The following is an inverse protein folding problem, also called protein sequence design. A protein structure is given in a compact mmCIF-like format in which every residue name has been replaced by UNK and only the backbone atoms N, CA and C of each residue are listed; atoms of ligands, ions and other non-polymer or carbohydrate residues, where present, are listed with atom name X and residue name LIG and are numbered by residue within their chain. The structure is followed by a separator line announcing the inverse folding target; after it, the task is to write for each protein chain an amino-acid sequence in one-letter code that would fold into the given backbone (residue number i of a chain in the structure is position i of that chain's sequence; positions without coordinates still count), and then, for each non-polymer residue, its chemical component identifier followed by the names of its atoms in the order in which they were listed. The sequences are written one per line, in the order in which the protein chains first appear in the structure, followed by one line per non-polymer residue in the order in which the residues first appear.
data_IF_757231219462
#
_entry.id   IF_757231219462
#
_cell.length_a   1.000
_cell.length_b   1.000
_cell.length_c   1.000
_cell.angle_alpha   90.00
_cell.angle_beta   90.00
_cell.angle_gamma   90.00
#
_symmetry.space_group_name_H-M   'P 1'
#
loop_
_entity.id
_entity.type
_entity.pdbx_description
1 polymer ?
#
# COMPACT_ATOMS: atom_id res chain seq x y z
N UNK A 1 10.46 -20.18 -20.06
CA UNK A 1 9.69 -18.95 -19.99
C UNK A 1 9.27 -19.31 -18.71
N UNK A 2 9.96 -17.88 -18.11
CA UNK A 2 9.12 -17.45 -16.59
C UNK A 2 8.48 -16.84 -16.64
N UNK A 3 6.72 -16.84 -16.35
CA UNK A 3 6.08 -16.03 -15.52
C UNK A 3 6.20 -15.52 -14.98
N UNK A 4 7.11 -14.27 -14.86
CA UNK A 4 7.24 -13.36 -13.59
C UNK A 4 5.98 -12.72 -13.83
N UNK A 5 4.95 -12.98 -13.08
CA UNK A 5 3.84 -11.82 -12.90
C UNK A 5 4.10 -11.12 -11.29
N UNK A 6 4.77 -10.35 -11.73
CA UNK A 6 5.86 -9.67 -10.50
C UNK A 6 4.32 -8.18 -10.68
N UNK A 7 3.22 -8.43 -9.88
CA UNK A 7 2.20 -7.93 -10.08
C UNK A 7 1.55 -7.17 -8.42
N UNK A 8 1.95 -5.87 -8.32
CA UNK A 8 1.37 -5.45 -7.08
C UNK A 8 2.64 -4.81 -6.66
N UNK A 9 3.54 -4.04 -6.57
CA UNK A 9 4.71 -3.16 -6.38
C UNK A 9 5.04 -3.13 -4.75
N UNK A 10 4.04 -2.58 -4.35
CA UNK A 10 4.00 -1.75 -3.13
C UNK A 10 3.77 -3.03 -1.82
N UNK A 11 2.88 -4.46 -2.64
CA UNK A 11 2.53 -5.72 -1.71
C UNK A 11 3.85 -6.10 -1.46
N UNK A 12 5.03 -6.08 -2.37
CA UNK A 12 6.26 -6.59 -2.44
C UNK A 12 7.08 -6.00 -1.06
N UNK A 13 6.60 -5.22 -0.49
CA UNK A 13 7.65 -4.47 0.66
C UNK A 13 6.31 -5.03 1.78
N UNK A 14 5.22 -5.08 1.95
CA UNK A 14 4.27 -5.33 3.46
C UNK A 14 4.57 -6.66 3.58
N UNK A 15 4.43 -7.33 2.30
CA UNK A 15 4.63 -8.55 2.68
C UNK A 15 6.10 -9.27 2.61
N UNK A 16 6.99 -8.59 2.23
CA UNK A 16 8.24 -8.51 3.03
C UNK A 16 8.34 -8.75 4.00
N UNK A 17 7.97 -7.60 4.82
CA UNK A 17 7.69 -7.16 6.08
C UNK A 17 6.81 -8.48 6.96
N UNK A 18 6.58 -8.67 6.50
CA UNK A 18 5.50 -10.09 7.38
C UNK A 18 6.34 -11.18 7.07
N UNK A 19 6.92 -11.28 6.52
CA UNK A 19 7.43 -12.82 6.39
C UNK A 19 8.94 -12.59 6.81
N UNK A 20 9.29 -11.77 6.99
CA UNK A 20 10.25 -11.45 8.26
C UNK A 20 9.81 -10.73 9.81
N UNK A 21 8.87 -10.53 10.10
CA UNK A 21 8.54 -10.70 11.20
C UNK A 21 7.76 -12.15 11.76
N UNK A 22 7.58 -12.83 10.94
CA UNK A 22 7.06 -14.73 11.21
C UNK A 22 8.57 -14.93 11.48
N UNK A 23 9.79 -15.02 10.76
CA UNK A 23 10.78 -15.36 10.70
C UNK A 23 12.01 -15.09 12.30
N UNK A 24 11.98 -13.70 12.64
CA UNK A 24 12.63 -13.33 13.48
C UNK A 24 12.10 -12.76 14.83
N UNK A 25 10.76 -12.75 15.25
CA UNK A 25 10.12 -11.46 16.11
C UNK A 25 8.78 -12.61 16.53
N UNK A 26 8.47 -13.17 15.72
CA UNK A 26 7.26 -14.18 16.27
C UNK A 26 7.43 -15.77 16.31
N UNK A 27 6.86 -16.36 16.89
CA UNK A 27 6.31 -17.83 16.56
C UNK A 27 4.73 -17.80 15.85
N UNK A 28 3.76 -16.89 16.40
CA UNK A 28 2.57 -16.70 15.43
C UNK A 28 2.03 -15.14 15.91
N UNK A 29 1.70 -14.62 14.47
CA UNK A 29 1.08 -13.39 14.20
C UNK A 29 -0.44 -13.85 14.15
N UNK A 30 -0.91 -13.06 15.12
CA UNK A 30 -2.55 -13.11 15.51
C UNK A 30 -3.29 -11.84 14.32
N UNK A 31 -2.38 -10.78 14.93
CA UNK A 31 -3.27 -9.46 13.87
C UNK A 31 -2.01 -9.19 13.34
N UNK A 32 -2.82 -8.77 12.51
CA UNK A 32 -2.02 -7.65 11.06
C UNK A 32 -2.60 -6.06 10.63
N UNK A 33 -2.04 -5.16 11.12
CA UNK A 33 -2.74 -3.75 10.19
C UNK A 33 -1.57 -3.20 9.39
N UNK A 34 -1.74 -3.16 8.34
CA UNK A 34 -1.05 -2.85 7.19
C UNK A 34 -1.86 -1.59 7.17
N UNK A 35 -0.39 -0.63 6.94
CA UNK A 35 -0.51 1.42 6.67
C UNK A 35 0.01 1.76 5.97
N UNK A 36 -0.37 2.06 5.13
CA UNK A 36 0.01 2.97 3.98
C UNK A 36 -0.35 4.54 3.91
N UNK A 37 0.39 5.23 4.34
CA UNK A 37 0.21 6.71 4.77
C UNK A 37 1.35 7.44 3.52
N UNK A 38 0.76 8.62 2.92
CA UNK A 38 1.08 9.21 2.26
C UNK A 38 0.88 10.52 2.77
N UNK A 39 2.05 11.62 3.02
CA UNK A 39 2.00 13.22 3.66
C UNK A 39 2.72 13.87 2.73
N UNK A 40 2.56 13.71 2.01
CA UNK A 40 3.20 14.17 0.45
C UNK A 40 1.79 15.41 -0.05
N UNK A 41 2.24 16.52 -0.03
CA UNK A 41 1.94 17.90 -0.66
C UNK A 41 2.42 17.96 -2.40
N UNK A 42 1.29 17.93 -3.15
CA UNK A 42 1.47 18.52 -4.37
C UNK A 42 1.01 19.81 -4.89
N UNK A 43 0.21 20.49 -3.77
CA UNK A 43 -0.04 21.85 -4.30
C UNK A 43 -1.30 21.87 -5.04
N UNK A 44 -2.03 20.66 -5.65
CA UNK A 44 -3.42 21.02 -6.48
C UNK A 44 -3.96 20.52 -5.18
N UNK A 45 -5.33 21.37 -5.60
CA UNK A 45 -6.23 21.07 -4.92
C UNK A 45 -7.31 19.46 -4.79
N UNK A 46 -7.13 18.87 -5.83
CA UNK A 46 -7.41 17.07 -6.65
C UNK A 46 -6.49 16.72 -7.41
N UNK A 47 -5.60 15.58 -7.09
CA UNK A 47 -5.13 15.00 -7.96
C UNK A 47 -4.61 13.34 -7.34
N UNK A 48 -4.05 12.41 -8.22
CA UNK A 48 -3.84 11.28 -7.70
C UNK A 48 -2.33 10.67 -8.07
N UNK A 49 -2.10 10.26 -7.27
CA UNK A 49 -0.17 10.09 -6.99
C UNK A 49 -0.09 8.96 -7.94
N UNK A 50 -0.78 8.33 -8.70
CA UNK A 50 -0.76 7.19 -9.32
C UNK A 50 -1.93 7.05 -10.67
N UNK A 51 -2.67 6.06 -11.03
CA UNK A 51 -3.32 5.75 -11.84
C UNK A 51 -4.55 6.73 -11.58
N UNK A 52 -5.05 7.46 -12.35
CA UNK A 52 -6.06 8.17 -11.71
C UNK A 52 -6.99 7.54 -11.94
N UNK A 53 -7.79 6.55 -12.84
CA UNK A 53 -8.64 5.54 -12.44
C UNK A 53 -8.79 4.52 -11.63
N UNK A 54 -7.49 3.78 -11.35
CA UNK A 54 -7.61 3.00 -10.71
C UNK A 54 -7.58 3.62 -9.36
N UNK A 55 -7.36 4.50 -8.48
CA UNK A 55 -7.16 5.25 -7.62
C UNK A 55 -8.99 5.76 -7.26
N UNK A 56 -9.35 6.08 -8.32
CA UNK A 56 -10.76 6.73 -7.88
C UNK A 56 -11.77 5.38 -7.64
N UNK A 57 -11.65 4.48 -8.51
CA UNK A 57 -12.28 2.77 -8.51
C UNK A 57 -11.76 2.36 -6.72
N UNK A 58 -10.71 2.02 -6.48
CA UNK A 58 -10.41 1.33 -5.57
C UNK A 58 -10.68 2.64 -3.80
N UNK A 59 -11.05 3.91 -4.18
CA UNK A 59 -11.66 4.45 -2.62
C UNK A 59 -12.82 4.82 -2.94
N UNK A 60 -13.27 4.29 -4.27
CA UNK A 60 -15.20 4.49 -4.03
C UNK A 60 -16.02 2.91 -4.19
N UNK A 61 -15.04 1.80 -3.86
CA UNK A 61 -15.18 0.53 -3.60
C UNK A 61 -15.93 0.65 -2.43
N UNK A 62 -16.31 -0.89 -1.81
CA UNK A 62 -16.56 -0.96 -0.76
C UNK A 62 -15.21 -1.92 0.06
N UNK A 63 -14.96 -1.90 1.09
CA UNK A 63 -13.75 -2.08 1.67
C UNK A 63 -13.93 -3.80 2.21
N UNK A 64 -12.85 -4.21 2.43
CA UNK A 64 -12.77 -5.83 3.10
C UNK A 64 -11.45 -5.80 4.02
N UNK A 65 -12.09 -6.60 4.60
CA UNK A 65 -10.38 -7.24 5.62
C UNK A 65 -10.87 -8.92 6.04
N UNK A 66 -10.10 -9.06 6.68
CA UNK A 66 -9.71 -10.73 7.24
C UNK A 66 -10.03 -10.69 8.89
N UNK A 67 -10.70 -11.44 9.07
CA UNK A 67 -11.34 -11.86 10.45
C UNK A 67 -11.88 -13.33 10.75
N UNK A 68 -11.45 -13.97 11.50
CA UNK A 68 -11.23 -15.21 11.81
C UNK A 68 -12.06 -16.45 11.39
N UNK A 69 -11.07 -16.17 9.84
CA UNK A 69 -11.35 -16.61 9.06
C UNK A 69 -12.84 -16.64 8.07
N UNK A 70 -13.26 -15.44 7.80
CA UNK A 70 -13.83 -14.91 6.65
C UNK A 70 -13.82 -13.72 6.34
N UNK A 71 -13.84 -12.96 5.44
CA UNK A 71 -13.76 -12.10 4.81
C UNK A 71 -15.51 -10.80 5.62
N UNK A 72 -14.94 -9.74 6.00
CA UNK A 72 -15.93 -8.68 6.52
C UNK A 72 -15.94 -7.49 5.07
N UNK A 73 -16.86 -7.56 4.83
CA UNK A 73 -17.12 -6.26 3.99
C UNK A 73 -17.38 -4.86 5.14
N UNK A 74 -17.01 -4.04 4.21
CA UNK A 74 -17.73 -2.66 4.64
C UNK A 74 -17.96 -1.66 3.78
N UNK A 75 -18.88 -0.57 3.92
CA UNK A 75 -18.87 0.71 2.82
C UNK A 75 -17.78 1.35 2.76
N UNK A 76 -17.61 2.33 1.39
CA UNK A 76 -16.20 2.65 0.72
C UNK A 76 -16.49 3.63 2.17
N UNK A 77 -14.70 3.43 2.67
CA UNK A 77 -14.17 4.38 3.78
C UNK A 77 -15.10 4.74 5.12
N UNK A 78 -15.75 3.53 5.42
CA UNK A 78 -16.67 3.67 7.04
C UNK A 78 -15.79 3.78 7.60
N UNK A 79 -15.02 2.52 7.66
CA UNK A 79 -13.96 2.88 8.94
C UNK A 79 -12.79 3.57 8.63
N UNK A 80 -12.61 4.58 9.69
CA UNK A 80 -11.89 5.43 9.81
C UNK A 80 -11.02 5.48 10.98
N UNK A 81 -9.72 5.87 11.09
CA UNK A 81 -8.81 5.57 11.85
C UNK A 81 -7.53 6.68 12.01
N UNK A 82 -7.43 6.76 13.12
CA UNK A 82 -5.91 8.01 13.38
C UNK A 82 -4.67 7.61 13.06
N UNK A 83 -3.98 7.63 12.84
CA UNK A 83 -2.47 6.81 13.55
C UNK A 83 -1.27 8.61 13.48
N UNK A 84 -0.53 8.25 13.80
CA UNK A 84 0.60 9.49 14.14
C UNK A 84 1.89 8.58 13.20
N UNK A 85 1.88 8.66 12.58
CA UNK A 85 3.06 8.07 11.84
C UNK A 85 4.70 8.85 12.00
N UNK A 86 5.53 7.78 12.36
CA UNK A 86 6.77 8.31 12.63
C UNK A 86 7.16 9.08 11.14
N UNK A 87 7.52 10.65 11.68
CA UNK A 87 8.30 11.23 10.75
C UNK A 87 7.40 12.00 9.96
N UNK A 88 6.04 11.37 9.58
CA UNK A 88 5.04 12.06 8.72
C UNK A 88 4.09 12.85 9.93
N UNK A 89 3.66 12.58 11.10
CA UNK A 89 2.64 13.19 11.89
C UNK A 89 1.56 12.18 11.92
N UNK A 90 0.11 13.04 12.78
CA UNK A 90 -1.21 12.59 12.79
C UNK A 90 -1.52 12.56 11.46
N UNK A 91 -2.41 11.57 10.87
CA UNK A 91 -3.15 11.34 9.47
C UNK A 91 -4.18 10.42 10.27
N UNK A 92 -5.25 10.90 9.08
CA UNK A 92 -6.79 9.77 9.13
C UNK A 92 -6.26 9.26 8.17
N UNK A 93 -6.49 7.52 8.66
CA UNK A 93 -6.31 6.92 7.29
C UNK A 93 -7.79 5.98 7.53
N UNK A 94 -8.00 5.46 6.32
CA UNK A 94 -9.35 4.88 6.04
C UNK A 94 -9.04 3.32 5.22
N UNK A 95 -9.78 2.09 5.93
CA UNK A 95 -9.98 0.44 5.46
C UNK A 95 -10.32 0.63 4.18
N UNK A 96 -9.53 -0.13 3.25
CA UNK A 96 -9.55 -0.66 2.48
C UNK A 96 -9.57 -1.59 1.51
N UNK A 97 -9.90 -2.39 1.00
CA UNK A 97 -9.38 -3.54 0.61
C UNK A 97 -8.19 -3.35 -0.43
N UNK A 98 -7.41 -4.46 -0.15
CA UNK A 98 -6.55 -4.67 -0.84
C UNK A 98 -5.87 -6.05 -0.89
N UNK A 99 -5.13 -6.38 -2.29
CA UNK A 99 -5.11 -7.79 -2.53
C UNK A 99 -4.13 -8.27 -1.66
N UNK A 100 -2.44 -7.74 -1.13
CA UNK A 100 -1.98 -8.66 0.15
C UNK A 100 -2.84 -9.46 0.97
N UNK A 101 -4.07 -8.59 1.45
CA UNK A 101 -4.61 -9.06 2.54
C UNK A 101 -5.18 -11.12 2.05
N UNK A 102 -5.51 -11.00 0.54
CA UNK A 102 -5.88 -12.46 0.16
C UNK A 102 -4.53 -13.62 0.37
N UNK A 103 -3.36 -13.01 0.25
CA UNK A 103 -2.33 -13.78 -0.14
C UNK A 103 -1.49 -14.10 1.46
N UNK A 104 -1.32 -12.99 2.56
CA UNK A 104 -1.66 -12.94 3.63
C UNK A 104 -1.97 -13.97 4.52
N UNK A 105 -3.84 -13.67 4.17
CA UNK A 105 -4.54 -15.08 5.21
C UNK A 105 -4.41 -16.01 4.65
N UNK A 106 -4.05 -16.24 3.76
CA UNK A 106 -3.55 -17.69 3.38
C UNK A 106 -2.53 -18.17 3.73
N UNK A 107 -1.20 -17.43 3.90
CA UNK A 107 0.34 -17.78 3.92
C UNK A 107 0.80 -17.25 5.22
N UNK A 108 0.03 -16.80 6.34
CA UNK A 108 0.26 -16.62 7.70
C UNK A 108 -0.73 -17.51 8.43
N UNK A 109 0.22 -18.48 8.92
CA UNK A 109 -0.60 -19.63 9.65
C UNK A 109 -1.24 -18.49 11.04
N UNK A 110 -2.78 -18.99 11.47
CA UNK A 110 -3.00 -18.60 12.66
C UNK A 110 -3.32 -17.17 12.54
N UNK A 111 -3.49 -16.61 11.77
CA UNK A 111 -3.88 -15.13 11.72
C UNK A 111 -5.50 -14.80 11.92
N UNK A 112 -5.37 -13.66 12.75
CA UNK A 112 -7.02 -13.90 13.11
C UNK A 112 -7.85 -12.55 12.38
N UNK A 113 -6.80 -11.53 12.26
CA UNK A 113 -7.07 -9.96 11.61
C UNK A 113 -6.31 -9.93 10.44
N UNK A 114 -6.72 -9.24 9.45
CA UNK A 114 -5.77 -8.55 8.45
C UNK A 114 -6.40 -7.20 8.13
N UNK A 115 -5.70 -6.38 8.42
CA UNK A 115 -6.50 -4.97 7.83
C UNK A 115 -5.72 -3.97 7.06
N UNK A 116 -6.28 -3.13 5.97
CA UNK A 116 -5.57 -2.21 5.48
C UNK A 116 -5.75 -1.16 5.33
N UNK A 117 -4.83 -0.15 5.74
CA UNK A 117 -5.61 1.47 6.08
C UNK A 117 -4.59 2.04 5.01
N UNK A 118 -5.28 3.07 4.41
CA UNK A 118 -4.55 4.63 3.36
C UNK A 118 -5.25 5.57 4.10
N UNK A 119 -3.96 6.62 3.97
CA UNK A 119 -4.35 8.04 4.39
C UNK A 119 -5.20 8.88 3.22
N UNK A 120 -5.62 9.88 3.55
CA UNK A 120 -6.54 10.35 2.38
C UNK A 120 -6.85 11.94 3.29
N UNK A 121 -6.09 12.86 2.54
CA UNK A 121 -6.40 14.40 3.28
C UNK A 121 -7.82 14.76 2.83
N UNK A 122 -8.32 15.80 3.89
CA UNK A 122 -10.04 16.21 3.79
C UNK A 122 -9.82 17.41 2.51
N UNK A 123 -9.56 17.69 1.56
CA UNK A 123 -9.53 17.98 0.43
C UNK A 123 -9.80 16.96 -0.84
N UNK A 124 -9.27 15.91 -0.57
CA UNK A 124 -9.27 14.96 -1.46
C UNK A 124 -10.59 14.39 -1.08
N UNK A 125 -11.26 13.71 -0.41
CA UNK A 125 -12.46 13.74 0.08
C UNK A 125 -13.61 14.23 -0.30
N UNK A 126 -13.35 15.43 -0.20
CA UNK A 126 -14.57 16.51 -0.18
C UNK A 126 -14.87 16.16 -1.71
N UNK A 127 -13.70 16.31 -2.49
CA UNK A 127 -14.02 16.01 -4.07
C UNK A 127 -13.95 14.88 -4.52
N UNK A 128 -13.60 13.73 -3.67
CA UNK A 128 -14.40 12.42 -4.37
C UNK A 128 -15.85 12.61 -4.28
N UNK A 129 -16.18 12.91 -2.57
CA UNK A 129 -17.34 12.84 -2.61
C UNK A 129 -18.24 13.82 -3.94
N UNK A 130 -18.00 15.14 -3.76
CA UNK A 130 -18.70 15.90 -5.30
C UNK A 130 -18.76 15.26 -6.27
N UNK A 131 -17.69 14.25 -6.89
CA UNK A 131 -17.68 13.39 -8.44
C UNK A 131 -18.53 12.22 -8.16
N UNK A 132 -18.50 11.65 -7.07
CA UNK A 132 -19.18 10.58 -6.99
C UNK A 132 -20.59 10.93 -7.13
N UNK A 133 -21.23 12.12 -6.36
CA UNK A 133 -22.60 13.01 -5.78
C UNK A 133 -22.81 13.10 -7.25
N UNK A 134 -21.78 13.82 -8.30
CA UNK A 134 -22.65 13.85 -9.85
C UNK A 134 -22.76 12.83 -10.73
N UNK A 135 -21.85 11.57 -9.90
CA UNK A 135 -21.86 10.42 -11.36
C UNK A 135 -20.77 10.74 -12.26
N UNK A 136 -19.51 11.37 -11.78
CA UNK A 136 -18.62 11.27 -12.47
C UNK A 136 -17.34 10.16 -12.21
N UNK A 137 -17.49 9.31 -11.32
CA UNK A 137 -16.85 8.28 -11.34
C UNK A 137 -17.40 6.99 -11.64
N UNK A 138 -18.64 7.17 -12.56
CA UNK A 138 -19.51 6.03 -12.93
C UNK A 138 -18.45 5.59 -14.53
N UNK A 139 -17.89 4.14 -14.47
CA UNK A 139 -17.30 3.46 -15.40
C UNK A 139 -18.62 3.45 -16.55
N UNK A 140 -20.14 3.64 -16.29
CA UNK A 140 -21.20 3.49 -17.47
C UNK A 140 -21.12 4.51 -18.10
N UNK A 141 -21.07 3.99 -20.16
CA UNK A 141 -20.95 5.11 -20.83
C UNK A 141 -22.77 5.89 -20.70
N UNK A 142 -22.79 7.39 -20.79
CA UNK A 142 -23.02 7.78 -20.75
C UNK A 142 -23.61 8.63 -22.40
N UNK A 143 -24.52 9.35 -23.31
CA UNK A 143 -24.50 9.60 -24.33
C UNK A 143 -24.79 11.56 -24.18
N UNK A 144 -23.44 11.79 -24.84
CA UNK A 144 -23.54 13.35 -24.40
C UNK A 144 -23.31 14.30 -26.20
N UNK A 145 -24.29 14.64 -27.22
CA UNK A 145 -24.25 15.80 -28.49
C UNK A 145 -23.73 14.15 -29.68
N UNK A 146 -24.58 13.00 -29.15
CA UNK A 146 -24.58 11.52 -29.96
C UNK A 146 -23.30 11.62 -30.23
N UNK A 147 -22.28 11.51 -28.55
CA UNK A 147 -21.32 10.38 -28.98
C UNK A 147 -21.61 9.76 -27.25
N UNK A 148 -20.43 8.44 -27.39
CA UNK A 148 -20.34 7.97 -26.42
C UNK A 148 -19.50 8.39 -25.27
N UNK A 149 -19.81 8.38 -24.04
CA UNK A 149 -18.69 9.78 -22.70
C UNK A 149 -18.77 8.21 -21.73
N UNK A 150 -17.69 8.15 -21.19
CA UNK A 150 -17.74 7.45 -20.38
C UNK A 150 -17.28 8.49 -18.95
N UNK A 151 -17.88 8.59 -17.93
CA UNK A 151 -17.48 9.73 -17.04
C UNK A 151 -15.75 9.71 -16.65
N UNK A 152 -15.96 8.77 -16.06
CA UNK A 152 -14.47 8.21 -14.67
C UNK A 152 -13.27 8.23 -16.07
N UNK A 153 -13.51 8.28 -17.59
CA UNK A 153 -12.05 8.41 -18.58
C UNK A 153 -12.47 9.92 -18.87
N UNK A 154 -13.68 10.08 -18.99
CA UNK A 154 -13.39 11.87 -19.35
C UNK A 154 -12.87 12.72 -18.09
N UNK A 155 -13.01 12.17 -16.47
CA UNK A 155 -12.13 12.87 -15.40
C UNK A 155 -10.60 12.88 -15.73
N UNK A 156 -10.51 11.28 -15.70
CA UNK A 156 -9.12 11.37 -15.78
C UNK A 156 -8.24 11.92 -16.74
N UNK A 157 -8.65 12.60 -18.40
CA UNK A 157 -8.27 13.33 -18.90
C UNK A 157 -8.01 14.93 -18.68
N UNK A 158 -8.96 15.07 -17.12
CA UNK A 158 -8.49 16.28 -16.88
C UNK A 158 -7.75 15.86 -15.61
N UNK A 159 -7.79 15.29 -15.10
CA UNK A 159 -6.95 15.16 -14.04
C UNK A 159 -5.40 15.72 -14.67
N UNK A 160 -4.29 15.86 -13.67
CA UNK A 160 -2.73 15.91 -14.27
C UNK A 160 -2.44 14.79 -14.04
N UNK A 161 -1.41 14.26 -15.12
CA UNK A 161 -0.56 13.04 -14.92
C UNK A 161 0.37 12.87 -13.83
N UNK A 162 0.13 12.00 -13.06
CA UNK A 162 1.03 11.10 -11.73
C UNK A 162 2.22 11.98 -12.36
N UNK A 163 3.08 11.34 -13.13
CA UNK A 163 4.63 11.74 -13.32
C UNK A 163 4.41 13.20 -13.36
N UNK A 164 4.04 14.16 -14.22
CA UNK A 164 4.20 15.61 -13.63
C UNK A 164 3.96 15.95 -11.83
N UNK A 165 3.35 15.12 -10.74
CA UNK A 165 3.54 15.38 -9.70
C UNK A 165 4.85 15.42 -9.28
N UNK A 166 5.68 14.71 -9.67
CA UNK A 166 7.26 14.56 -8.99
C UNK A 166 7.68 15.71 -8.42
N UNK A 167 8.30 16.56 -9.31
CA UNK A 167 8.96 17.74 -9.20
C UNK A 167 8.42 18.65 -7.82
N UNK A 168 6.91 18.77 -7.79
CA UNK A 168 6.77 19.48 -6.62
C UNK A 168 5.79 18.88 -5.72
N UNK A 169 5.89 17.53 -5.66
CA UNK A 169 5.14 16.73 -4.34
C UNK A 169 6.45 16.88 -3.28
N UNK A 170 5.98 17.41 -2.26
CA UNK A 170 6.88 17.84 -0.80
C UNK A 170 6.17 16.65 0.59
N UNK A 171 7.14 16.47 1.22
CA UNK A 171 6.31 15.46 2.40
C UNK A 171 7.05 13.87 2.27
N UNK A 172 6.36 13.16 2.72
CA UNK A 172 7.52 11.92 3.43
C UNK A 172 5.94 10.89 3.35
N UNK A 173 6.01 9.51 2.71
CA UNK A 173 5.48 8.66 3.02
C UNK A 173 6.05 7.73 4.29
N UNK A 174 4.90 7.04 4.96
CA UNK A 174 5.57 5.92 5.63
C UNK A 174 4.83 4.86 5.28
N UNK A 175 5.13 3.93 5.13
CA UNK A 175 4.72 2.36 4.70
C UNK A 175 5.06 1.17 5.74
N UNK A 176 4.22 0.42 6.09
CA UNK A 176 4.27 -0.30 6.78
C UNK A 176 3.53 -1.59 7.33
N UNK A 177 4.11 -2.41 8.40
CA UNK A 177 2.80 -3.30 9.28
C UNK A 177 2.86 -3.20 10.46
N UNK A 178 2.01 -3.32 10.98
CA UNK A 178 1.60 -3.17 12.39
C UNK A 178 1.52 -4.97 12.97
N UNK A 179 2.43 -5.62 13.79
CA UNK A 179 2.12 -7.08 13.98
C UNK A 179 2.00 -7.19 15.06
N UNK A 180 1.06 -7.85 15.72
CA UNK A 180 0.82 -8.30 17.32
C UNK A 180 0.30 -10.00 17.29
N UNK A 181 0.94 -10.32 17.90
CA UNK A 181 1.25 -11.77 18.13
C UNK A 181 1.66 -12.34 19.10
N UNK A 182 2.30 -13.66 19.44
CA UNK A 182 3.16 -14.45 20.53
C UNK A 182 4.82 -14.53 19.48
N UNK A 183 5.60 -14.39 20.91
CA UNK A 183 7.14 -14.80 21.06
C UNK A 183 7.16 -15.78 22.07
N UNK A 184 8.19 -16.88 22.46
CA UNK A 184 8.16 -17.67 23.31
C UNK A 184 6.84 -17.59 24.65
N UNK A 185 5.47 -17.94 24.16
CA UNK A 185 4.67 -17.76 24.79
C UNK A 185 4.40 -16.41 25.25
N UNK A 186 4.54 -15.66 25.18
CA UNK A 186 4.39 -13.94 25.04
C UNK A 186 3.92 -13.06 24.15
N UNK A 187 3.03 -12.17 24.80
CA UNK A 187 2.56 -11.07 23.66
C UNK A 187 3.23 -10.54 23.14
N UNK A 188 3.29 -9.75 22.26
CA UNK A 188 4.45 -9.29 21.54
C UNK A 188 3.66 -7.82 20.31
N UNK A 189 4.12 -6.84 20.54
CA UNK A 189 3.67 -5.96 19.49
C UNK A 189 4.72 -5.47 18.56
N UNK A 190 5.14 -4.89 17.50
CA UNK A 190 6.18 -4.55 16.43
C UNK A 190 5.39 -3.92 15.31
N UNK A 191 5.91 -2.95 15.37
CA UNK A 191 6.05 -1.66 13.71
C UNK A 191 7.12 -2.01 12.61
N UNK A 192 6.86 -2.44 11.58
CA UNK A 192 8.01 -2.62 10.78
C UNK A 192 7.48 -1.59 9.13
N UNK A 193 8.67 -0.64 9.64
CA UNK A 193 8.19 0.71 8.32
C UNK A 193 9.15 0.88 7.98
N UNK A 194 9.10 1.84 6.50
CA UNK A 194 10.12 2.53 5.66
C UNK A 194 9.26 3.95 5.59
N UNK A 195 10.33 4.80 5.55
CA UNK A 195 9.65 6.64 5.74
C UNK A 195 10.64 6.62 3.89
N UNK A 196 9.99 6.99 3.49
CA UNK A 196 10.82 8.23 1.89
C UNK A 196 10.62 9.64 1.90
N UNK A 197 10.99 9.87 1.45
CA UNK A 197 10.95 11.65 1.09
C UNK A 197 10.91 11.76 -0.72
N UNK A 198 9.87 12.52 -0.59
CA UNK A 198 9.49 12.95 -2.29
C UNK A 198 10.42 13.46 -3.15
N UNK A 199 11.01 14.78 -2.62
CA UNK A 199 12.06 15.27 -2.77
C UNK A 199 13.35 14.81 -3.21
N UNK A 200 13.34 13.71 -2.47
CA UNK A 200 14.53 12.80 -2.78
C UNK A 200 15.20 11.72 -3.34
N UNK A 201 13.89 11.45 -3.48
CA UNK A 201 13.27 10.33 -4.50
C UNK A 201 13.31 11.15 -5.88
N UNK A 202 12.61 12.31 -6.29
CA UNK A 202 12.87 12.83 -7.61
C UNK A 202 14.70 12.82 -7.44
N UNK A 203 15.21 13.56 -7.20
CA UNK A 203 16.51 13.96 -7.38
C UNK A 203 16.85 12.78 -7.44
N UNK A 204 16.88 11.86 -7.09
CA UNK A 204 17.90 10.54 -7.69
C UNK A 204 16.50 9.60 -8.61
N UNK A 205 15.97 9.42 -9.16
CA UNK A 205 15.29 8.79 -10.15
C UNK A 205 14.01 9.90 -10.93
N UNK A 206 14.20 10.91 -10.50
CA UNK A 206 12.94 11.72 -11.37
C UNK A 206 11.59 11.26 -11.40
N UNK A 207 11.65 10.80 -9.97
CA UNK A 207 9.86 9.99 -9.97
C UNK A 207 9.68 10.24 -8.64
N UNK A 208 8.54 10.49 -7.91
CA UNK A 208 7.78 10.69 -6.24
C UNK A 208 7.95 8.88 -5.70
N UNK A 209 7.66 9.40 -4.29
CA UNK A 209 7.93 8.76 -3.62
C UNK A 209 7.22 7.71 -3.69
N UNK A 210 6.16 7.69 -4.23
CA UNK A 210 4.92 6.79 -4.62
C UNK A 210 5.53 5.75 -5.41
N UNK A 211 6.04 5.89 -6.54
CA UNK A 211 6.80 5.30 -7.92
C UNK A 211 7.93 4.67 -6.93
N UNK A 212 8.31 5.16 -6.89
CA UNK A 212 10.23 4.58 -5.96
C UNK A 212 9.88 3.69 -4.74
N UNK A 213 8.80 3.82 -4.16
CA UNK A 213 8.39 2.54 -2.92
C UNK A 213 7.56 1.55 -3.71
N UNK A 214 7.06 1.80 -5.15
CA UNK A 214 7.10 0.66 -5.62
C UNK A 214 7.40 -0.02 -6.48
N UNK A 215 8.61 0.66 -7.25
CA UNK A 215 9.53 0.30 -8.14
C UNK A 215 10.65 -0.26 -7.42
N UNK A 216 11.12 0.14 -6.71
CA UNK A 216 12.52 -0.54 -5.57
C UNK A 216 12.33 -1.55 -5.19
N UNK A 217 11.34 -2.20 -5.06
CA UNK A 217 10.65 -3.56 -4.22
C UNK A 217 10.70 -4.47 -5.16
N UNK A 218 9.97 -3.99 -6.29
CA UNK A 218 9.89 -4.81 -8.04
C UNK A 218 11.00 -5.29 -8.25
N UNK A 219 12.13 -4.30 -8.70
CA UNK A 219 13.02 -4.34 -9.12
C UNK A 219 14.21 -5.24 -8.12
N UNK A 220 14.11 -5.05 -7.03
CA UNK A 220 14.78 -6.26 -5.89
C UNK A 220 14.36 -7.54 -6.31
N UNK A 221 12.85 -7.53 -6.30
CA UNK A 221 12.09 -9.19 -6.59
C UNK A 221 12.96 -9.80 -7.48
N UNK A 222 12.90 -9.02 -8.83
CA UNK A 222 13.38 -9.18 -10.10
C UNK A 222 14.90 -9.63 -10.08
N UNK A 223 15.59 -9.07 -9.38
CA UNK A 223 17.00 -9.16 -9.23
C UNK A 223 17.39 -10.86 -8.44
N UNK A 224 16.31 -10.80 -7.26
CA UNK A 224 16.88 -12.47 -6.55
C UNK A 224 16.22 -13.46 -7.51
N UNK A 225 15.35 -13.26 -8.35
CA UNK A 225 15.23 -14.09 -9.22
C UNK A 225 16.10 -14.13 -10.54
N UNK A 226 16.80 -13.72 -10.89
CA UNK A 226 17.63 -13.53 -11.92
C UNK A 226 18.93 -13.75 -11.38
N UNK A 227 19.33 -13.48 -10.06
CA UNK A 227 20.73 -14.18 -9.52
C UNK A 227 20.40 -15.35 -8.80
N UNK A 228 19.42 -16.32 -8.82
CA UNK A 228 18.96 -17.03 -8.64
C UNK A 228 18.75 -17.54 -6.82
N UNK A 229 18.80 -16.36 -6.13
CA UNK A 229 18.32 -16.92 -4.69
C UNK A 229 17.36 -17.08 -4.31
N UNK A 230 16.15 -16.21 -5.15
CA UNK A 230 15.01 -16.69 -5.43
C UNK A 230 14.87 -17.93 -6.34
N UNK A 231 15.59 -19.35 -6.23
CA UNK A 231 15.49 -20.04 -7.42
C UNK A 231 14.11 -21.15 -6.93
N UNK A 232 13.45 -21.21 -7.67
CA UNK A 232 12.20 -22.32 -7.46
C UNK A 232 11.11 -22.13 -8.86
N UNK A 233 10.78 -23.83 -8.70
CA UNK A 233 10.04 -23.70 -9.78
C UNK A 233 8.86 -23.65 -9.77
N UNK A 234 7.66 -22.68 -10.28
CA UNK A 234 6.40 -22.80 -9.71
C UNK A 234 5.94 -21.04 -9.96
N UNK A 235 4.64 -20.89 -9.10
CA UNK A 235 4.05 -19.33 -9.12
C UNK A 235 4.40 -19.73 -7.48
N UNK A 236 4.52 -18.43 -7.06
CA UNK A 236 4.77 -18.46 -5.57
C UNK A 236 4.09 -17.20 -5.15
N UNK A 237 3.76 -16.81 -3.73
CA UNK A 237 3.53 -15.72 -3.74
C UNK A 237 4.38 -14.72 -2.92
N UNK A 238 5.08 -13.74 -2.67
CA UNK A 238 6.37 -13.17 -2.51
C UNK A 238 6.83 -13.57 -0.95
N UNK A 239 6.12 -13.53 -0.04
CA UNK A 239 6.57 -14.09 1.22
C UNK A 239 6.45 -15.59 1.40
N UNK A 240 6.88 -16.30 0.61
CA UNK A 240 6.87 -17.36 0.56
C UNK A 240 8.53 -17.65 0.30
N UNK A 241 9.13 -16.83 0.34
CA UNK A 241 10.60 -16.76 -0.13
C UNK A 241 11.26 -16.54 1.46
N UNK A 242 12.32 -16.75 1.23
CA UNK A 242 13.62 -15.98 2.27
C UNK A 242 13.21 -14.65 2.70
N UNK A 243 12.74 -13.37 3.74
CA UNK A 243 12.87 -12.47 3.63
C UNK A 243 14.04 -11.87 3.74
N UNK A 244 15.38 -12.12 4.20
CA UNK A 244 16.10 -11.54 5.01
C UNK A 244 17.38 -10.93 3.63
N UNK A 245 17.14 -11.27 2.14
CA UNK A 245 18.15 -10.96 1.11
C UNK A 245 17.45 -9.78 0.43
N UNK A 246 15.90 -9.71 0.48
CA UNK A 246 15.54 -8.72 -0.19
C UNK A 246 15.25 -7.60 1.09
N UNK A 247 15.12 -7.61 2.51
CA UNK A 247 15.03 -6.81 3.37
C UNK A 247 16.84 -6.26 3.59
N UNK A 248 18.04 -6.56 3.33
CA UNK A 248 19.14 -6.51 2.79
C UNK A 248 19.18 -5.80 1.45
N UNK A 249 18.47 -5.55 1.12
CA UNK A 249 18.25 -5.07 -0.66
C UNK A 249 17.82 -3.73 -0.41
N UNK A 250 16.61 -3.83 0.13
CA UNK A 250 15.60 -2.36 0.58
C UNK A 250 17.06 -1.11 1.01
N UNK A 251 17.81 -1.51 2.29
CA UNK A 251 18.80 -1.30 2.45
C UNK A 251 19.55 -0.21 1.87
N UNK A 252 20.30 -1.25 0.85
CA UNK A 252 21.32 -0.70 -0.25
C UNK A 252 20.58 0.26 -1.84
N UNK A 253 19.27 -0.18 -1.75
CA UNK A 253 18.38 0.70 -2.98
C UNK A 253 17.39 2.07 -2.46
N UNK A 254 17.87 2.46 -1.22
CA UNK A 254 17.40 3.92 -1.07
C UNK A 254 15.88 3.54 0.22
N UNK A 255 15.49 2.74 0.67
CA UNK A 255 14.16 2.16 1.43
C UNK A 255 14.76 1.57 2.86
N UNK A 256 15.48 2.22 3.48
CA UNK A 256 16.12 1.60 4.72
C UNK A 256 14.74 1.59 5.87
N UNK A 257 14.27 0.49 6.37
CA UNK A 257 13.25 -0.23 7.53
C UNK A 257 13.45 -0.13 8.70
N UNK A 258 13.00 0.21 9.64
CA UNK A 258 12.83 0.31 10.85
C UNK A 258 12.17 -0.27 11.60
N UNK A 259 12.66 -1.43 12.71
CA UNK A 259 11.48 -1.58 13.31
C UNK A 259 11.59 -1.38 14.79
N UNK A 260 10.13 -0.65 15.33
CA UNK A 260 9.76 -0.34 16.46
C UNK A 260 9.02 -1.37 17.06
N UNK A 261 9.37 -1.53 18.50
CA UNK A 261 9.24 -2.40 19.31
C UNK A 261 8.38 -2.10 20.33
N UNK A 262 7.52 -0.98 20.19
CA UNK A 262 6.61 -0.54 21.34
C UNK A 262 5.57 0.59 20.59
N UNK A 263 5.03 -0.32 19.84
CA UNK A 263 4.56 0.85 18.73
C UNK A 263 3.47 1.26 19.21
N UNK A 264 2.69 2.30 18.92
CA UNK A 264 0.83 2.58 19.39
C UNK A 264 -0.05 1.40 18.03
N UNK A 265 -0.81 0.92 19.06
CA UNK A 265 -1.82 0.13 18.14
C UNK A 265 -2.78 0.49 17.05
N UNK A 266 -3.24 0.25 15.99
CA UNK A 266 -4.43 0.82 15.80
C UNK A 266 -5.69 0.09 16.87
N UNK A 267 -6.65 1.00 16.83
CA UNK A 267 -7.47 1.13 18.05
C UNK A 267 -8.55 0.64 16.95
#
# INVERSE_FOLDING_TARGET
EIPLRLVGSEMCIRDRFTAYALKHYFDEIEYIDILDCNGGDHGYPFATNFNPEINLREVSANGSYWEDGHWVETKPMEIKREYNFPQVGEKDMYLLHHEEIESLAKNVPGVKRIRFFMTFGQSYLTHMQCLEDVGMLSTSPIQYEGREIVPIQFLKALLPDPASLGPRTVGKTNIGCIFTGKKDGKEKTIYIYNVCDHQECYREVGSQAISYTTGVPAMIGAALVVDKVWDKDGVFNIEEFDPDPFMDMLNQYGLPWVVDENPKTVA
#
